data_IF_172570959123
#
_entry.id   IF_172570959123
#
_cell.length_a   1.000
_cell.length_b   1.000
_cell.length_c   1.000
_cell.angle_alpha   90.00
_cell.angle_beta   90.00
_cell.angle_gamma   90.00
#
_symmetry.space_group_name_H-M   'P 1'
#
loop_
_entity.id
_entity.type
_entity.pdbx_description
1 polymer ?
#
# COMPACT_ATOMS: atom_id res chain seq x y z
N UNK A 1 1.30 -89.27 -10.80
CA UNK A 1 1.69 -90.41 -9.69
C UNK A 1 1.95 -89.61 -8.36
N UNK A 2 1.25 -89.37 -7.47
CA UNK A 2 2.29 -89.17 -6.40
C UNK A 2 2.45 -87.99 -5.21
N UNK A 3 1.79 -87.42 -4.75
CA UNK A 3 2.40 -86.90 -3.52
C UNK A 3 3.17 -86.43 -3.31
N UNK A 4 4.28 -85.42 -2.25
CA UNK A 4 3.24 -84.05 -1.37
C UNK A 4 3.69 -83.78 -0.30
N UNK A 5 3.85 -82.35 0.00
CA UNK A 5 4.07 -81.86 1.29
C UNK A 5 4.92 -81.58 1.92
N UNK A 6 5.35 -80.28 2.26
CA UNK A 6 5.34 -79.48 3.21
C UNK A 6 7.25 -79.40 3.42
N UNK A 7 7.52 -77.82 4.13
CA UNK A 7 7.69 -76.90 4.93
C UNK A 7 8.29 -77.09 6.17
N UNK A 8 9.66 -76.57 6.32
CA UNK A 8 10.11 -76.06 7.50
C UNK A 8 11.60 -75.82 7.63
N UNK A 9 11.40 -74.47 7.20
CA UNK A 9 12.20 -73.29 7.96
C UNK A 9 13.78 -73.39 8.74
N UNK A 10 14.72 -72.26 8.60
CA UNK A 10 15.26 -72.09 9.38
C UNK A 10 16.98 -72.17 9.64
N UNK A 11 17.75 -71.64 9.25
CA UNK A 11 19.07 -71.16 9.57
C UNK A 11 21.00 -71.01 8.41
N UNK A 12 20.94 -69.80 8.50
CA UNK A 12 22.57 -70.09 7.66
C UNK A 12 22.11 -68.57 6.86
N UNK A 13 22.18 -66.92 7.32
CA UNK A 13 22.72 -66.18 6.65
C UNK A 13 23.98 -64.91 7.43
N UNK A 14 24.48 -66.03 8.18
CA UNK A 14 25.31 -65.60 9.09
C UNK A 14 26.75 -66.63 8.73
N UNK A 15 27.54 -65.55 7.36
CA UNK A 15 29.18 -65.84 7.82
C UNK A 15 30.01 -65.54 5.92
N UNK A 16 29.03 -65.17 5.04
CA UNK A 16 29.50 -64.71 3.82
C UNK A 16 29.28 -63.02 3.46
N UNK A 17 28.89 -61.98 4.65
CA UNK A 17 28.88 -60.78 4.70
C UNK A 17 29.21 -60.21 6.29
N UNK A 18 30.35 -61.00 6.72
CA UNK A 18 31.27 -60.30 7.55
C UNK A 18 32.63 -59.79 7.25
N UNK A 19 33.86 -60.11 6.33
CA UNK A 19 34.58 -59.77 5.98
C UNK A 19 34.80 -58.69 5.34
N UNK A 20 33.72 -57.85 4.28
CA UNK A 20 34.17 -56.83 4.04
C UNK A 20 34.25 -55.69 5.35
N UNK A 21 34.31 -55.94 6.52
CA UNK A 21 33.72 -54.57 8.02
C UNK A 21 34.99 -55.10 8.17
N UNK A 22 36.25 -55.81 8.09
CA UNK A 22 37.53 -55.97 8.69
C UNK A 22 38.54 -55.26 8.41
N UNK A 23 38.33 -55.21 6.89
CA UNK A 23 39.45 -54.26 6.64
C UNK A 23 39.50 -52.77 6.71
N UNK A 24 38.20 -52.11 7.30
CA UNK A 24 38.01 -50.98 7.47
C UNK A 24 38.24 -49.84 8.43
N UNK A 25 38.24 -51.07 9.56
CA UNK A 25 38.61 -50.81 10.99
C UNK A 25 39.82 -50.71 11.83
N UNK A 26 41.03 -51.41 11.01
CA UNK A 26 42.33 -51.45 11.43
C UNK A 26 43.15 -50.14 11.04
N UNK A 27 43.00 -49.07 10.23
CA UNK A 27 43.71 -47.85 9.51
C UNK A 27 43.25 -46.47 9.88
N UNK A 28 42.43 -46.35 11.02
CA UNK A 28 42.23 -45.55 11.37
C UNK A 28 42.61 -45.76 13.01
N UNK A 29 44.06 -44.98 13.12
CA UNK A 29 44.94 -44.85 14.59
C UNK A 29 46.33 -44.15 13.79
N UNK A 30 46.30 -42.85 14.02
CA UNK A 30 47.36 -42.06 14.05
C UNK A 30 46.91 -40.86 12.78
N UNK A 31 46.09 -40.33 12.67
CA UNK A 31 46.68 -38.64 12.22
C UNK A 31 45.86 -37.47 12.38
N UNK A 32 45.96 -37.32 14.14
CA UNK A 32 45.23 -36.18 14.75
C UNK A 32 45.64 -34.72 13.76
N UNK A 33 45.64 -34.86 12.47
CA UNK A 33 46.14 -33.42 12.25
C UNK A 33 44.99 -33.22 11.01
N UNK A 34 43.59 -34.30 10.86
CA UNK A 34 43.11 -33.81 9.52
C UNK A 34 41.70 -33.20 10.22
N UNK A 35 41.77 -33.60 11.90
CA UNK A 35 40.49 -32.88 11.98
C UNK A 35 40.14 -31.73 12.14
N UNK A 36 41.26 -30.73 12.32
CA UNK A 36 41.32 -29.30 12.62
C UNK A 36 41.00 -28.27 11.02
N UNK A 37 41.15 -29.27 10.12
CA UNK A 37 41.04 -28.65 8.60
C UNK A 37 39.56 -28.38 8.15
N UNK A 38 38.44 -29.20 8.58
CA UNK A 38 37.25 -28.95 8.23
C UNK A 38 36.47 -28.16 9.05
N UNK A 39 36.36 -27.32 9.91
CA UNK A 39 36.02 -26.41 10.43
C UNK A 39 36.49 -25.01 10.53
N UNK A 40 36.86 -24.60 9.72
CA UNK A 40 37.02 -23.05 9.47
C UNK A 40 36.16 -23.08 8.20
N UNK A 41 35.45 -21.58 8.13
CA UNK A 41 34.65 -21.10 7.18
C UNK A 41 34.11 -21.34 5.88
N UNK A 42 32.93 -22.00 5.84
CA UNK A 42 32.13 -21.71 4.70
C UNK A 42 32.22 -20.10 4.53
N UNK A 43 33.54 -19.89 4.11
CA UNK A 43 33.59 -18.08 3.83
C UNK A 43 32.83 -18.26 2.64
N UNK A 44 31.02 -17.59 2.33
CA UNK A 44 30.58 -17.36 1.13
C UNK A 44 31.46 -15.97 1.05
N UNK A 45 32.51 -16.43 -0.21
CA UNK A 45 32.30 -15.15 -1.10
C UNK A 45 31.81 -14.78 -1.78
N UNK A 46 30.90 -13.64 -1.60
CA UNK A 46 30.02 -13.52 -3.02
C UNK A 46 30.61 -12.93 -3.72
N UNK A 47 30.91 -13.65 -4.79
CA UNK A 47 31.50 -12.97 -6.08
C UNK A 47 30.69 -11.35 -6.67
N UNK A 48 31.63 -10.23 -6.46
CA UNK A 48 30.74 -8.97 -7.39
C UNK A 48 31.19 -9.73 -8.58
N UNK A 49 29.55 -9.39 -9.22
CA UNK A 49 29.29 -9.90 -10.96
C UNK A 49 29.17 -7.93 -11.01
N UNK A 50 30.35 -7.69 -12.61
CA UNK A 50 30.14 -6.68 -13.20
C UNK A 50 31.26 -6.36 -12.55
N UNK A 51 32.10 -6.27 -12.08
CA UNK A 51 33.55 -5.60 -11.38
C UNK A 51 33.95 -5.58 -12.77
N UNK A 52 34.43 -4.45 -13.16
CA UNK A 52 35.25 -4.45 -14.58
C UNK A 52 34.51 -4.74 -15.96
N UNK A 53 33.13 -4.49 -16.13
CA UNK A 53 32.54 -5.61 -17.36
C UNK A 53 31.49 -4.66 -17.54
N UNK A 54 30.82 -3.34 -18.17
CA UNK A 54 29.97 -3.09 -19.19
C UNK A 54 30.96 -2.65 -20.49
N UNK A 55 29.79 -2.60 -21.46
CA UNK A 55 29.88 -1.93 -22.85
C UNK A 55 29.91 -0.67 -22.84
N UNK A 56 30.57 0.43 -23.06
CA UNK A 56 30.74 1.43 -22.57
C UNK A 56 29.84 2.61 -23.75
N UNK A 57 28.62 1.74 -24.45
CA UNK A 57 28.55 2.21 -25.38
C UNK A 57 27.06 2.81 -24.80
N UNK A 58 27.20 4.47 -24.02
CA UNK A 58 25.74 4.94 -23.28
C UNK A 58 26.79 6.07 -22.08
N UNK A 59 27.87 5.55 -21.50
CA UNK A 59 27.96 6.83 -20.67
C UNK A 59 28.23 7.51 -21.30
N UNK A 60 28.19 9.52 -20.30
CA UNK A 60 28.65 10.44 -20.76
C UNK A 60 30.19 10.42 -20.51
N UNK A 61 31.11 11.14 -21.19
CA UNK A 61 32.55 10.75 -21.30
C UNK A 61 32.92 10.94 -19.80
N UNK A 62 32.39 11.88 -18.72
CA UNK A 62 32.70 12.17 -17.99
C UNK A 62 32.52 10.85 -16.51
N UNK A 63 31.90 9.98 -16.92
CA UNK A 63 31.19 8.99 -15.83
C UNK A 63 32.77 8.13 -15.65
N UNK A 64 33.09 7.89 -14.67
CA UNK A 64 34.35 7.03 -14.35
C UNK A 64 33.66 5.76 -13.21
N UNK A 65 33.34 5.00 -13.52
CA UNK A 65 32.76 3.59 -12.44
C UNK A 65 34.16 3.50 -11.69
N UNK A 66 35.80 3.38 -12.01
CA UNK A 66 36.76 3.29 -11.47
C UNK A 66 36.75 4.45 -9.49
N UNK A 67 35.78 5.65 -9.80
CA UNK A 67 35.83 6.14 -8.59
C UNK A 67 34.51 5.31 -7.62
N UNK A 68 33.46 4.88 -7.88
CA UNK A 68 32.86 3.96 -7.25
C UNK A 68 33.32 2.93 -6.34
N UNK A 69 34.27 2.18 -7.31
CA UNK A 69 35.53 0.93 -6.38
C UNK A 69 36.35 2.20 -5.36
N UNK A 70 37.14 2.83 -6.13
CA UNK A 70 37.62 3.60 -5.10
C UNK A 70 37.50 4.10 -3.86
N UNK A 71 35.79 4.33 -3.84
CA UNK A 71 35.63 5.03 -2.67
C UNK A 71 35.09 4.19 -1.70
N UNK A 72 34.57 3.10 -2.62
CA UNK A 72 34.16 1.47 -1.69
C UNK A 72 34.99 0.83 -0.94
N UNK A 73 36.63 1.03 -1.32
CA UNK A 73 37.65 0.26 -0.93
C UNK A 73 38.03 1.20 0.06
N UNK A 74 37.82 2.62 -0.33
CA UNK A 74 38.68 3.60 0.96
C UNK A 74 37.26 3.31 2.06
N UNK A 75 36.45 3.19 1.64
CA UNK A 75 35.48 2.80 2.87
C UNK A 75 35.94 1.62 4.02
N UNK A 76 36.24 0.05 2.74
CA UNK A 76 36.47 -0.92 3.56
C UNK A 76 38.04 -0.66 4.69
N UNK A 77 38.75 0.07 3.77
CA UNK A 77 40.02 0.46 4.33
C UNK A 77 40.26 1.37 5.66
N UNK A 78 39.34 2.41 5.61
CA UNK A 78 39.55 3.69 6.65
C UNK A 78 38.13 3.63 7.27
N UNK A 79 37.24 3.35 7.22
CA UNK A 79 35.96 3.42 8.05
C UNK A 79 36.20 3.04 9.57
N UNK A 80 36.03 3.66 10.95
CA UNK A 80 36.67 3.63 12.19
C UNK A 80 35.94 2.40 12.31
N UNK A 81 34.69 1.76 12.33
CA UNK A 81 33.92 0.49 12.33
C UNK A 81 33.88 -0.35 11.47
N UNK A 82 34.57 -1.04 11.02
CA UNK A 82 34.96 -1.90 10.12
C UNK A 82 33.89 -2.95 9.72
N UNK A 83 34.19 -3.42 11.75
CA UNK A 83 33.28 -4.29 11.80
C UNK A 83 31.49 -4.55 11.36
N UNK A 84 31.08 -3.29 11.72
CA UNK A 84 29.72 -2.60 11.06
C UNK A 84 29.70 -2.72 9.54
N UNK A 85 30.58 -3.23 8.95
CA UNK A 85 30.20 -2.84 7.62
C UNK A 85 29.33 -3.48 7.09
N UNK A 86 28.79 -3.66 6.13
CA UNK A 86 27.77 -4.49 5.52
C UNK A 86 27.38 -3.86 4.15
N UNK A 87 28.34 -4.89 3.36
CA UNK A 87 28.06 -4.13 1.46
C UNK A 87 27.07 -4.50 1.05
N UNK A 88 25.89 -5.74 1.69
CA UNK A 88 24.71 -5.50 0.58
C UNK A 88 24.10 -4.54 1.15
N UNK A 89 24.34 -3.61 2.50
CA UNK A 89 23.42 -2.23 2.90
C UNK A 89 24.28 -0.96 2.01
N UNK A 90 25.46 -0.96 1.83
CA UNK A 90 26.53 -0.64 1.23
C UNK A 90 25.67 -0.82 -0.55
N UNK A 91 25.65 -1.70 -1.14
CA UNK A 91 25.38 -2.06 -2.57
C UNK A 91 23.27 -1.04 -2.49
N UNK A 92 23.12 -1.21 -1.87
CA UNK A 92 21.19 -0.76 -1.60
C UNK A 92 21.39 1.04 -1.31
N UNK A 93 22.46 0.91 -0.74
CA UNK A 93 22.40 2.41 -0.63
C UNK A 93 22.99 3.50 -1.56
N UNK A 94 24.05 2.74 -2.30
CA UNK A 94 24.20 2.97 -3.86
C UNK A 94 23.30 3.14 -5.14
N UNK A 95 22.67 2.04 -4.65
CA UNK A 95 21.58 1.81 -5.93
C UNK A 95 20.37 3.11 -6.00
N UNK A 96 20.31 2.86 -4.17
CA UNK A 96 18.78 4.09 -3.45
C UNK A 96 19.45 5.80 -4.18
N UNK A 97 20.91 5.97 -3.98
CA UNK A 97 21.52 7.31 -4.54
C UNK A 97 21.30 7.47 -5.71
N UNK A 98 21.62 6.47 -6.55
CA UNK A 98 21.46 6.82 -8.17
C UNK A 98 20.24 6.95 -8.83
N UNK A 99 19.17 6.55 -7.83
CA UNK A 99 17.43 6.91 -8.76
C UNK A 99 17.18 8.03 -7.71
N UNK A 100 17.54 8.49 -6.30
CA UNK A 100 17.38 9.20 -5.85
C UNK A 100 17.89 11.00 -6.86
N UNK A 101 19.01 10.31 -7.14
CA UNK A 101 19.65 11.75 -8.39
C UNK A 101 18.71 11.97 -9.31
N UNK A 102 17.28 11.79 -9.46
CA UNK A 102 16.60 12.07 -11.01
C UNK A 102 15.60 13.33 -10.34
N UNK A 103 15.74 13.55 -8.47
CA UNK A 103 14.64 14.83 -8.12
C UNK A 103 13.69 14.27 -8.25
N UNK A 104 13.11 12.97 -8.36
CA UNK A 104 11.53 12.50 -8.48
C UNK A 104 11.71 11.25 -7.59
N UNK A 105 10.22 12.15 -6.68
CA UNK A 105 9.95 11.41 -5.74
C UNK A 105 9.19 9.99 -5.64
N UNK A 106 8.70 9.58 -7.03
CA UNK A 106 7.94 8.62 -7.20
C UNK A 106 8.89 7.97 -8.38
N UNK A 107 10.31 7.79 -8.09
CA UNK A 107 11.21 6.75 -9.18
C UNK A 107 11.98 6.72 -8.01
N UNK A 108 11.82 5.10 -7.22
CA UNK A 108 12.44 4.53 -6.23
C UNK A 108 12.97 3.48 -6.26
N UNK A 109 14.01 2.95 -5.36
CA UNK A 109 14.79 1.42 -5.70
C UNK A 109 14.51 1.39 -4.21
N UNK A 110 13.70 -0.43 -4.35
CA UNK A 110 13.38 -1.24 -3.09
C UNK A 110 13.93 -2.31 -3.20
N UNK A 111 14.69 -2.11 -1.90
CA UNK A 111 15.17 -3.29 -1.75
C UNK A 111 14.17 -4.52 -1.31
N UNK A 112 14.69 -6.27 -1.18
CA UNK A 112 14.04 -7.23 -0.95
C UNK A 112 12.83 -7.06 -0.31
N UNK A 113 13.08 -6.49 0.62
CA UNK A 113 11.96 -6.07 2.20
C UNK A 113 11.00 -5.46 1.88
N UNK A 114 11.43 -3.97 1.36
CA UNK A 114 10.60 -2.84 1.05
C UNK A 114 10.04 -3.56 -0.10
N UNK A 115 10.53 -4.09 -1.27
CA UNK A 115 9.64 -4.35 -2.33
C UNK A 115 8.37 -5.52 -2.05
N UNK A 116 8.75 -6.46 -1.09
CA UNK A 116 7.93 -7.41 -0.41
C UNK A 116 6.52 -6.34 0.47
N UNK A 117 7.31 -5.57 1.25
CA UNK A 117 5.98 -5.02 1.96
C UNK A 117 5.26 -3.92 1.23
N UNK A 118 5.97 -3.60 -0.36
CA UNK A 118 4.85 -2.71 -1.08
C UNK A 118 3.99 -3.50 -1.91
N UNK A 119 4.36 -5.04 -2.26
CA UNK A 119 3.63 -5.76 -2.76
C UNK A 119 2.41 -6.20 -1.69
N UNK A 120 2.77 -6.53 -0.39
CA UNK A 120 1.69 -6.79 0.56
C UNK A 120 0.44 -5.43 0.54
N UNK A 121 1.52 -4.52 0.82
CA UNK A 121 0.51 -3.26 0.59
C UNK A 121 -0.82 -2.90 -0.81
N UNK A 122 -0.14 -3.28 -1.64
CA UNK A 122 -0.50 -3.38 -2.98
C UNK A 122 -1.63 -4.57 -3.16
N UNK A 123 -1.52 -5.95 -2.59
CA UNK A 123 -2.41 -7.05 -2.32
C UNK A 123 -3.83 -6.95 -1.37
N UNK A 124 -3.94 -5.58 -0.43
CA UNK A 124 -4.77 -5.13 0.25
C UNK A 124 -4.18 -5.71 1.74
N UNK A 125 -3.13 -6.42 1.98
CA UNK A 125 -2.26 -7.20 2.69
C UNK A 125 -1.60 -6.22 4.06
N UNK A 126 -1.54 -5.70 5.38
CA UNK A 126 -0.77 -5.32 5.93
C UNK A 126 -0.80 -6.05 7.53
N UNK A 127 0.34 -5.84 7.91
CA UNK A 127 0.50 -6.54 9.39
C UNK A 127 0.30 -5.22 10.35
N UNK A 128 -0.63 -5.74 11.58
CA UNK A 128 -0.78 -4.70 12.51
C UNK A 128 -1.99 -4.71 13.45
N UNK A 129 -2.82 -4.36 13.90
CA UNK A 129 -3.89 -4.49 14.96
C UNK A 129 -5.20 -4.56 13.94
N UNK A 130 -5.28 -4.20 13.39
CA UNK A 130 -6.80 -4.30 12.64
C UNK A 130 -7.74 -3.16 13.37
N UNK A 131 -7.56 -1.59 13.50
CA UNK A 131 -7.78 -0.49 13.85
C UNK A 131 -7.64 0.57 12.62
N UNK A 132 -8.87 0.99 12.76
CA UNK A 132 -9.39 2.63 12.23
C UNK A 132 -8.84 3.44 13.27
N UNK A 133 -7.73 4.32 13.32
CA UNK A 133 -6.97 5.24 14.05
C UNK A 133 -7.35 6.63 13.56
N UNK A 134 -7.82 7.82 14.45
CA UNK A 134 -7.44 9.18 14.02
C UNK A 134 -7.39 10.27 15.47
N UNK A 135 -7.44 11.30 14.91
CA UNK A 135 -7.37 12.62 16.01
C UNK A 135 -9.11 13.06 16.63
N UNK A 136 -9.43 12.90 17.46
CA UNK A 136 -10.92 13.53 17.66
C UNK A 136 -10.43 14.49 19.08
N UNK A 137 -10.82 15.47 19.11
CA UNK A 137 -11.14 16.50 20.37
C UNK A 137 -9.20 16.27 20.95
N UNK A 138 -8.52 16.59 19.57
CA UNK A 138 -6.70 16.45 20.11
C UNK A 138 -6.25 15.54 20.45
N UNK A 139 -7.26 14.29 20.56
CA UNK A 139 -6.76 12.98 21.13
C UNK A 139 -6.99 11.80 19.84
N UNK A 140 -5.77 11.10 20.14
CA UNK A 140 -5.53 9.72 19.39
C UNK A 140 -6.47 8.79 20.09
N UNK A 141 -7.67 8.59 19.02
CA UNK A 141 -8.57 7.83 19.46
C UNK A 141 -9.03 6.73 18.55
N UNK A 142 -9.52 5.32 18.69
CA UNK A 142 -10.29 4.34 17.83
C UNK A 142 -10.99 4.83 17.52
N UNK A 143 -11.49 5.14 16.02
CA UNK A 143 -12.28 5.36 14.85
C UNK A 143 -13.28 4.08 15.12
N UNK A 144 -13.10 3.14 14.94
CA UNK A 144 -13.50 1.73 15.01
C UNK A 144 -12.42 0.74 14.56
N UNK A 145 -12.61 -0.87 15.47
CA UNK A 145 -11.96 -1.90 15.33
C UNK A 145 -12.35 -2.38 13.94
N UNK A 146 -11.51 -3.38 13.25
CA UNK A 146 -11.95 -4.18 11.80
C UNK A 146 -12.92 -5.07 12.40
N UNK A 147 -13.83 -5.66 11.64
CA UNK A 147 -14.38 -6.69 12.28
C UNK A 147 -13.14 -8.16 12.06
N UNK A 148 -13.36 -8.98 12.90
CA UNK A 148 -12.60 -10.56 13.48
C UNK A 148 -11.16 -10.41 13.47
N UNK A 149 -11.06 -8.97 13.60
CA UNK A 149 -9.05 -8.41 13.67
C UNK A 149 -8.72 -8.27 14.90
N UNK A 150 -7.74 -8.54 15.37
CA UNK A 150 -6.87 -8.37 16.54
C UNK A 150 -7.35 -7.25 17.40
N UNK A 151 -7.73 -6.39 16.89
CA UNK A 151 -8.31 -5.16 17.90
C UNK A 151 -9.39 -5.31 18.37
N UNK A 152 -10.46 -5.64 17.72
CA UNK A 152 -11.95 -5.88 18.26
C UNK A 152 -11.58 -7.53 19.03
N UNK A 153 -11.01 -8.42 18.92
CA UNK A 153 -10.64 -9.42 19.77
C UNK A 153 -10.21 -9.52 20.61
N UNK A 154 -9.61 -8.33 21.13
CA UNK A 154 -8.91 -8.14 22.50
C UNK A 154 -10.22 -7.04 23.13
N UNK A 155 -10.71 -6.84 22.06
CA UNK A 155 -12.17 -6.07 23.15
C UNK A 155 -11.92 -4.04 23.02
N UNK A 156 -10.78 -3.69 22.48
CA UNK A 156 -11.23 -2.32 21.78
C UNK A 156 -12.30 -1.63 21.09
N UNK A 157 -12.60 -0.31 21.56
CA UNK A 157 -13.85 0.00 20.75
C UNK A 157 -14.14 1.25 20.10
N UNK A 158 -14.89 1.64 19.71
CA UNK A 158 -14.64 3.15 18.67
C UNK A 158 -15.20 3.70 20.09
N UNK A 159 -13.96 5.26 19.94
CA UNK A 159 -14.23 5.99 20.98
C UNK A 159 -12.87 5.73 22.09
N UNK A 160 -12.25 4.92 21.94
CA UNK A 160 -11.22 4.87 23.03
C UNK A 160 -9.87 5.43 22.67
N UNK A 161 -9.62 6.67 23.74
CA UNK A 161 -8.36 7.27 23.68
C UNK A 161 -6.89 6.44 23.81
N UNK A 162 -6.32 6.38 22.52
CA UNK A 162 -5.17 5.64 22.63
C UNK A 162 -4.15 7.12 23.75
N UNK A 163 -3.74 6.49 25.05
CA UNK A 163 -2.61 7.33 26.03
C UNK A 163 -1.22 7.12 25.52
N UNK A 164 -0.80 5.65 25.20
CA UNK A 164 0.15 5.46 24.76
C UNK A 164 0.62 4.24 23.75
N UNK A 165 1.94 3.97 23.20
CA UNK A 165 1.98 3.17 22.22
C UNK A 165 3.23 2.56 22.94
N UNK A 166 3.74 1.62 23.37
CA UNK A 166 4.79 0.81 23.83
C UNK A 166 5.47 1.84 25.19
N UNK A 167 4.55 1.76 26.09
CA UNK A 167 4.78 2.94 26.80
C UNK A 167 5.27 4.34 26.69
N UNK A 168 5.47 4.77 24.94
CA UNK A 168 5.50 6.16 24.39
C UNK A 168 4.31 6.43 24.17
N UNK A 169 4.30 8.28 24.92
CA UNK A 169 3.22 8.91 25.07
C UNK A 169 2.69 9.22 23.54
N UNK A 170 0.99 9.43 23.36
CA UNK A 170 0.79 9.55 22.19
C UNK A 170 0.43 10.96 22.13
N UNK A 171 0.82 11.99 23.29
CA UNK A 171 0.39 13.51 23.57
C UNK A 171 0.57 14.19 22.07
N UNK A 172 0.60 14.61 21.52
CA UNK A 172 0.97 15.75 20.15
C UNK A 172 1.39 14.64 19.08
N UNK A 173 1.73 13.46 19.21
CA UNK A 173 1.98 12.19 18.22
C UNK A 173 0.74 12.81 16.90
N UNK A 174 1.21 12.63 15.57
CA UNK A 174 0.65 12.50 14.10
C UNK A 174 0.34 11.26 14.14
N UNK A 175 -1.08 10.80 13.48
CA UNK A 175 -1.62 9.57 12.96
C UNK A 175 -1.20 8.54 12.29
N UNK A 176 -0.08 9.15 11.51
CA UNK A 176 1.49 8.34 10.88
C UNK A 176 2.43 7.75 11.74
N UNK A 177 2.77 8.84 12.48
CA UNK A 177 3.61 8.44 13.58
C UNK A 177 3.30 7.24 14.71
N UNK A 178 2.06 6.77 15.10
CA UNK A 178 1.01 6.09 15.57
C UNK A 178 0.81 5.16 14.97
N UNK A 179 0.95 4.72 13.47
CA UNK A 179 0.78 3.87 12.30
C UNK A 179 1.92 3.43 12.83
N UNK A 180 2.97 3.93 12.11
CA UNK A 180 4.70 3.17 12.04
C UNK A 180 4.51 2.90 13.77
N UNK A 181 4.54 3.42 15.09
CA UNK A 181 4.54 2.17 16.13
C UNK A 181 3.51 1.18 16.43
N UNK A 182 2.56 1.38 15.61
CA UNK A 182 1.17 0.77 15.84
C UNK A 182 1.70 -0.61 14.94
N UNK A 183 2.19 -0.37 13.92
CA UNK A 183 2.24 -1.72 12.97
C UNK A 183 3.77 -2.19 12.98
N UNK A 184 4.24 -3.41 12.28
CA UNK A 184 4.86 -3.99 12.15
C UNK A 184 4.53 -5.59 12.42
N UNK A 185 5.74 -7.00 12.73
CA UNK A 185 6.09 -8.10 12.32
C UNK A 185 4.35 -8.47 12.63
N UNK A 186 4.13 -9.99 11.74
CA UNK A 186 2.92 -10.76 12.39
C UNK A 186 3.63 -11.42 13.78
N UNK A 187 3.13 -11.71 14.26
CA UNK A 187 3.09 -12.48 15.47
C UNK A 187 3.98 -11.94 16.61
N UNK A 188 3.78 -10.30 16.58
CA UNK A 188 4.66 -9.81 17.44
C UNK A 188 3.93 -8.61 18.37
N UNK A 189 3.79 -8.28 19.42
CA UNK A 189 2.38 -7.60 20.21
C UNK A 189 3.47 -6.14 20.27
N UNK A 190 2.06 -5.40 20.45
CA UNK A 190 1.88 -4.18 20.59
C UNK A 190 1.35 -3.81 21.93
N UNK A 191 1.68 -2.71 22.77
CA UNK A 191 0.93 -2.50 24.25
C UNK A 191 0.33 -1.23 23.50
N UNK A 192 -1.52 -1.19 24.05
CA UNK A 192 -1.74 0.59 23.90
C UNK A 192 -2.60 0.71 25.43
N UNK A 193 -1.92 2.03 25.98
CA UNK A 193 -3.04 2.21 26.99
C UNK A 193 -4.11 3.08 26.97
N UNK A 194 -4.97 2.50 27.47
CA UNK A 194 -6.61 2.77 27.12
C UNK A 194 -7.45 3.65 27.76
N UNK A 195 -7.97 4.70 27.48
CA UNK A 195 -8.50 5.41 28.05
C UNK A 195 -10.17 5.09 27.63
N UNK A 196 -11.38 4.68 28.19
CA UNK A 196 -12.53 4.69 27.92
C UNK A 196 -13.33 5.00 28.81
N UNK A 197 -14.06 5.71 28.49
CA UNK A 197 -15.03 6.44 29.55
C UNK A 197 -15.77 5.45 30.68
N UNK A 198 -16.26 4.17 30.63
CA UNK A 198 -16.73 3.51 31.38
C UNK A 198 -15.27 2.88 32.60
N UNK A 199 -14.61 3.00 32.15
CA UNK A 199 -12.69 3.03 32.75
C UNK A 199 -12.46 3.58 33.63
N UNK A 200 -12.22 3.03 35.30
CA UNK A 200 -12.47 4.14 36.24
C UNK A 200 -10.69 4.49 36.13
N UNK A 201 -9.75 3.58 35.57
CA UNK A 201 -8.43 4.22 35.39
C UNK A 201 -8.34 3.52 33.62
N UNK A 202 -6.89 4.03 33.76
CA UNK A 202 -6.08 3.55 32.27
C UNK A 202 -5.99 2.14 32.17
N UNK A 203 -6.17 1.90 30.87
CA UNK A 203 -5.99 0.08 30.82
C UNK A 203 -5.19 -0.36 29.80
N UNK A 204 -4.43 -1.51 29.95
CA UNK A 204 -3.23 -1.81 28.93
C UNK A 204 -3.89 -3.12 28.17
N UNK A 205 -3.87 -2.70 26.47
CA UNK A 205 -4.42 -3.56 25.69
C UNK A 205 -3.26 -4.53 25.12
N UNK A 206 -2.71 -5.47 25.45
CA UNK A 206 -1.84 -6.29 24.58
C UNK A 206 -2.09 -7.13 23.45
N UNK A 207 -1.90 -6.65 22.15
CA UNK A 207 -2.15 -6.96 20.89
C UNK A 207 -1.54 -7.60 19.96
N UNK A 208 -1.73 -8.72 20.08
CA UNK A 208 -0.72 -9.48 18.83
C UNK A 208 -1.41 -9.08 17.51
N UNK A 209 -0.10 -8.86 16.41
CA UNK A 209 -0.33 -8.28 15.19
C UNK A 209 -0.41 -9.61 14.27
N UNK A 210 -1.13 -9.21 13.68
CA UNK A 210 -1.84 -10.38 12.24
C UNK A 210 -1.87 -9.61 10.95
N UNK A 211 -2.13 -10.44 10.29
CA UNK A 211 -2.26 -9.84 8.99
C UNK A 211 -3.86 -9.34 9.00
N UNK A 212 -3.94 -8.73 8.23
CA UNK A 212 -5.23 -7.49 8.16
C UNK A 212 -5.42 -7.28 6.77
N UNK A 213 -6.63 -7.84 6.27
CA UNK A 213 -7.43 -7.64 4.99
C UNK A 213 -8.53 -6.84 5.26
N UNK A 214 -8.21 -5.37 4.60
CA UNK A 214 -9.33 -4.56 4.32
C UNK A 214 -9.55 -4.88 3.41
N UNK A 215 -11.09 -4.79 3.53
CA UNK A 215 -11.72 -5.17 1.33
C UNK A 215 -11.75 -3.40 0.98
N UNK A 216 -11.62 -3.51 -0.55
CA UNK A 216 -11.32 -2.18 -0.97
C UNK A 216 -12.79 -1.30 -1.18
N UNK A 217 -13.79 -2.48 -1.20
CA UNK A 217 -15.25 -1.82 -1.24
C UNK A 217 -16.18 -2.09 0.07
N UNK A 218 -17.06 -0.70 0.29
CA UNK A 218 -17.79 -0.27 0.98
C UNK A 218 -18.82 -0.55 0.60
N UNK A 219 -20.46 -0.96 0.64
CA UNK A 219 -21.44 -0.38 -0.14
C UNK A 219 -22.16 0.29 0.99
N UNK A 220 -22.99 1.10 0.89
CA UNK A 220 -23.82 1.90 2.02
C UNK A 220 -25.23 2.13 1.30
N UNK A 221 -26.52 2.37 2.26
CA UNK A 221 -27.46 3.01 1.32
C UNK A 221 -28.02 4.10 2.58
N UNK A 222 -27.18 5.10 2.73
CA UNK A 222 -27.43 6.42 3.78
C UNK A 222 -28.61 6.78 3.68
N UNK A 223 -29.72 7.06 2.94
CA UNK A 223 -31.02 7.91 2.89
C UNK A 223 -31.50 7.92 1.38
N UNK A 224 -32.79 8.45 1.14
CA UNK A 224 -32.98 8.69 -0.34
C UNK A 224 -32.93 7.51 -1.25
N UNK A 225 -33.06 6.62 -1.22
CA UNK A 225 -33.03 5.80 -2.61
C UNK A 225 -31.47 5.93 -3.20
N UNK A 226 -30.46 6.02 -2.49
CA UNK A 226 -28.77 6.45 -2.97
C UNK A 226 -28.21 5.29 -2.21
N UNK A 227 -27.61 4.62 -3.63
CA UNK A 227 -26.54 4.09 -3.19
C UNK A 227 -25.03 4.57 -2.95
N UNK A 228 -23.90 4.94 -1.77
CA UNK A 228 -22.87 5.17 -1.96
C UNK A 228 -22.11 3.90 -1.69
N UNK A 229 -20.86 4.03 -3.13
CA UNK A 229 -20.00 2.86 -3.06
C UNK A 229 -18.60 3.56 -2.80
N UNK A 230 -17.99 2.83 -1.83
CA UNK A 230 -16.62 3.42 -1.50
C UNK A 230 -15.53 2.76 -1.81
N UNK A 231 -14.64 3.11 -2.79
CA UNK A 231 -13.32 2.39 -2.84
C UNK A 231 -12.58 2.90 -2.24
N UNK A 232 -11.62 2.44 -1.37
CA UNK A 232 -10.48 2.82 -0.52
C UNK A 232 -9.28 2.43 -1.37
N UNK A 233 -9.49 1.49 -2.02
CA UNK A 233 -7.81 1.50 -2.94
C UNK A 233 -8.42 0.46 -4.05
N UNK A 234 -7.42 0.73 -5.37
CA UNK A 234 -7.41 -0.20 -6.94
C UNK A 234 -6.55 -1.61 -6.42
N UNK A 235 -7.05 -2.16 -5.76
CA UNK A 235 -6.29 -3.56 -5.44
C UNK A 235 -6.69 -5.18 -6.22
N UNK A 236 -6.24 -5.98 -5.63
CA UNK A 236 -6.74 -7.49 -6.44
C UNK A 236 -8.28 -7.84 -5.73
N UNK A 237 -8.85 -7.29 -5.36
CA UNK A 237 -10.08 -8.05 -4.89
C UNK A 237 -11.13 -6.60 -5.29
N UNK A 238 -10.47 -5.65 -5.80
CA UNK A 238 -10.90 -4.44 -6.12
C UNK A 238 -12.58 -4.54 -7.18
N UNK A 239 -11.86 -5.28 -8.49
CA UNK A 239 -12.38 -6.05 -9.66
C UNK A 239 -13.60 -6.68 -9.24
N UNK A 240 -13.66 -7.91 -8.36
CA UNK A 240 -14.53 -8.64 -8.04
C UNK A 240 -15.39 -8.08 -7.21
N UNK A 241 -15.36 -7.07 -5.72
CA UNK A 241 -16.42 -6.66 -5.00
C UNK A 241 -16.80 -5.37 -5.71
N UNK A 242 -16.33 -4.60 -6.46
CA UNK A 242 -17.21 -4.15 -7.27
C UNK A 242 -17.95 -4.01 -8.45
N UNK A 243 -17.63 -5.87 -8.81
CA UNK A 243 -18.82 -6.12 -10.02
C UNK A 243 -19.88 -6.69 -9.15
N UNK A 244 -20.00 -6.83 -7.62
CA UNK A 244 -20.77 -7.24 -6.66
C UNK A 244 -21.86 -6.06 -6.39
N UNK A 245 -21.16 -4.76 -6.18
CA UNK A 245 -21.60 -3.32 -5.70
C UNK A 245 -22.51 -3.03 -7.06
N UNK A 246 -21.83 -3.56 -7.78
CA UNK A 246 -22.32 -2.77 -9.69
C UNK A 246 -23.80 -3.84 -9.76
N UNK A 247 -23.67 -5.07 -9.73
CA UNK A 247 -24.93 -6.32 -9.35
C UNK A 247 -26.15 -5.49 -8.65
N UNK A 248 -25.68 -5.43 -7.38
CA UNK A 248 -26.38 -4.83 -6.40
C UNK A 248 -27.06 -3.41 -6.47
N UNK A 249 -26.56 -2.55 -7.40
CA UNK A 249 -27.01 -1.28 -7.56
C UNK A 249 -28.24 -1.36 -9.06
N UNK A 250 -28.20 -2.63 -9.74
CA UNK A 250 -28.74 -2.67 -10.86
C UNK A 250 -30.38 -3.48 -10.20
N UNK A 251 -29.83 -4.22 -9.31
CA UNK A 251 -31.18 -4.83 -8.71
C UNK A 251 -31.69 -3.84 -7.52
N UNK A 252 -31.23 -2.90 -7.23
CA UNK A 252 -32.26 -1.98 -5.99
C UNK A 252 -32.45 -1.12 -6.66
N UNK A 253 -32.41 -0.68 -8.53
CA UNK A 253 -32.31 0.39 -9.09
C UNK A 253 -32.61 1.63 -8.16
N UNK A 254 -31.56 2.12 -7.94
CA UNK A 254 -31.36 3.25 -6.97
C UNK A 254 -31.85 4.75 -7.64
N UNK A 255 -32.10 5.84 -6.74
CA UNK A 255 -32.32 7.06 -7.76
C UNK A 255 -30.94 7.46 -7.89
N UNK A 256 -29.97 7.30 -7.36
CA UNK A 256 -28.57 7.54 -7.72
C UNK A 256 -27.36 7.16 -6.98
N UNK A 257 -26.24 7.41 -7.46
CA UNK A 257 -25.04 6.62 -6.79
C UNK A 257 -24.36 7.87 -6.89
N UNK A 258 -23.68 7.22 -5.77
CA UNK A 258 -22.33 8.09 -5.11
C UNK A 258 -20.83 7.67 -4.95
N UNK A 259 -20.47 7.51 -6.00
CA UNK A 259 -18.92 7.14 -5.64
C UNK A 259 -17.69 7.79 -5.29
N UNK A 260 -17.69 7.34 -3.77
CA UNK A 260 -16.65 8.02 -2.98
C UNK A 260 -15.33 7.27 -3.27
N UNK A 261 -14.33 8.42 -3.49
CA UNK A 261 -12.84 8.29 -4.11
C UNK A 261 -11.61 8.82 -2.82
N UNK A 262 -12.90 9.44 -1.61
CA UNK A 262 -11.63 10.55 -0.69
C UNK A 262 -11.15 9.52 -0.17
N UNK A 263 -9.81 9.97 0.61
CA UNK A 263 -8.48 9.48 0.77
C UNK A 263 -8.27 7.96 -0.10
N UNK A 264 -8.21 7.89 -1.17
CA UNK A 264 -7.81 6.68 -1.98
C UNK A 264 -7.38 7.64 -2.60
N UNK A 265 -5.93 6.65 -2.50
CA UNK A 265 -4.77 6.86 -2.72
C UNK A 265 -4.28 6.24 -4.24
N UNK A 266 -5.08 5.73 -4.55
CA UNK A 266 -4.89 4.72 -6.05
C UNK A 266 -4.93 3.26 -5.93
N UNK A 267 -4.16 2.31 -6.88
CA UNK A 267 -3.54 1.82 -7.21
C UNK A 267 -3.70 0.96 -8.58
N UNK A 268 -3.88 -0.29 -8.86
CA UNK A 268 -3.85 -0.82 -10.30
C UNK A 268 -4.33 0.02 -11.19
N UNK A 269 -3.78 0.21 -12.68
CA UNK A 269 -4.48 0.78 -13.68
C UNK A 269 -5.40 0.30 -13.93
N UNK A 270 -5.15 -1.05 -14.47
CA UNK A 270 -6.32 -2.27 -15.13
C UNK A 270 -7.55 -2.01 -14.23
N UNK A 271 -7.74 -2.04 -12.99
CA UNK A 271 -9.11 -1.72 -12.20
C UNK A 271 -9.33 -0.40 -12.20
N UNK A 272 -8.48 0.46 -12.83
CA UNK A 272 -9.11 1.74 -12.48
C UNK A 272 -10.26 1.95 -13.47
N UNK A 273 -9.46 0.95 -15.14
CA UNK A 273 -9.73 1.18 -16.40
C UNK A 273 -11.41 0.52 -16.27
N UNK A 274 -11.41 -0.70 -15.56
CA UNK A 274 -12.33 -1.73 -15.72
C UNK A 274 -13.87 -0.87 -14.49
N UNK A 275 -13.07 -0.02 -13.48
CA UNK A 275 -14.01 0.47 -12.76
C UNK A 275 -15.20 2.24 -13.41
N UNK A 276 -13.99 2.27 -14.44
CA UNK A 276 -14.48 3.70 -14.94
C UNK A 276 -15.24 3.42 -16.15
N UNK A 277 -15.43 2.12 -16.67
CA UNK A 277 -15.57 1.21 -17.73
C UNK A 277 -17.19 1.26 -17.56
N UNK A 278 -17.82 0.92 -15.95
CA UNK A 278 -19.14 0.93 -15.67
C UNK A 278 -20.25 1.89 -15.89
N UNK A 279 -19.46 3.41 -16.26
CA UNK A 279 -20.25 4.15 -16.84
C UNK A 279 -20.04 4.65 -18.05
N UNK A 280 -18.69 4.49 -18.78
CA UNK A 280 -18.02 4.79 -19.66
C UNK A 280 -18.33 3.72 -21.27
N UNK A 281 -19.53 4.04 -22.05
CA UNK A 281 -19.64 3.03 -23.10
C UNK A 281 -18.36 2.70 -23.87
N UNK A 282 -18.46 4.38 -24.82
CA UNK A 282 -17.09 3.76 -25.68
C UNK A 282 -16.05 5.26 -25.67
N UNK A 283 -15.03 4.94 -25.92
CA UNK A 283 -14.23 6.29 -25.70
C UNK A 283 -12.79 6.06 -25.26
N UNK A 284 -12.01 7.03 -25.11
CA UNK A 284 -10.90 6.66 -24.13
C UNK A 284 -11.03 7.28 -22.41
N UNK A 285 -10.67 6.17 -21.55
CA UNK A 285 -10.84 6.57 -19.94
C UNK A 285 -9.53 7.24 -19.77
N UNK A 286 -7.95 7.11 -20.07
CA UNK A 286 -6.68 7.62 -20.18
C UNK A 286 -6.11 7.55 -20.94
N UNK A 287 -5.01 8.43 -21.04
CA UNK A 287 -3.91 7.99 -21.80
C UNK A 287 -2.93 8.25 -21.09
N UNK A 288 -1.60 7.41 -21.84
CA UNK A 288 -0.26 7.59 -21.10
C UNK A 288 0.69 8.59 -22.25
N UNK A 289 0.95 9.43 -21.92
CA UNK A 289 2.22 9.95 -22.61
C UNK A 289 3.67 9.85 -22.45
N UNK A 290 4.56 9.38 -22.98
CA UNK A 290 5.61 9.05 -23.03
C UNK A 290 6.38 10.57 -23.26
N UNK A 291 8.09 10.91 -22.76
CA UNK A 291 8.95 11.66 -22.88
C UNK A 291 9.39 11.63 -24.66
N UNK A 292 9.06 10.80 -25.07
CA UNK A 292 9.04 10.76 -26.70
C UNK A 292 7.93 11.38 -27.50
N UNK A 293 7.30 11.56 -26.56
CA UNK A 293 5.58 12.07 -27.26
C UNK A 293 4.35 10.80 -27.74
N UNK A 294 4.87 9.58 -27.65
CA UNK A 294 4.09 8.22 -27.54
C UNK A 294 3.34 8.58 -26.85
N UNK A 295 2.05 8.00 -27.67
CA UNK A 295 0.89 8.38 -26.74
C UNK A 295 0.36 6.95 -27.00
N UNK A 296 -0.17 6.17 -25.75
CA UNK A 296 -0.74 4.89 -25.44
C UNK A 296 -2.29 5.22 -24.64
N UNK A 297 -3.70 4.65 -25.75
CA UNK A 297 -4.75 5.30 -25.30
C UNK A 297 -5.61 4.09 -24.66
N UNK A 298 -6.16 4.24 -23.71
CA UNK A 298 -6.45 2.92 -22.68
C UNK A 298 -8.05 3.29 -23.35
N UNK A 299 -8.65 2.59 -23.47
CA UNK A 299 -9.90 2.33 -23.99
C UNK A 299 -11.41 1.89 -22.93
N UNK A 300 -12.70 2.32 -22.66
CA UNK A 300 -13.37 1.78 -21.98
C UNK A 300 -13.56 0.07 -22.73
N UNK A 301 -13.65 -0.51 -21.67
CA UNK A 301 -13.79 -1.98 -21.99
C UNK A 301 -14.90 -2.88 -21.52
N UNK A 302 -15.97 -1.99 -20.74
CA UNK A 302 -17.02 -2.01 -20.29
C UNK A 302 -18.43 -2.14 -20.98
N UNK A 303 -19.35 -2.54 -20.10
CA UNK A 303 -20.98 -2.45 -20.96
C UNK A 303 -21.71 -1.33 -20.21
N UNK A 304 -21.25 -0.15 -20.00
CA UNK A 304 -21.41 0.98 -18.67
C UNK A 304 -22.54 0.93 -17.87
N UNK A 305 -23.13 -0.25 -17.50
CA UNK A 305 -23.91 -0.96 -16.73
C UNK A 305 -24.61 0.38 -15.68
N UNK A 306 -23.65 1.53 -15.50
CA UNK A 306 -24.44 2.27 -14.28
C UNK A 306 -24.86 3.60 -14.45
N UNK A 307 -23.99 3.41 -15.94
CA UNK A 307 -24.38 4.68 -17.24
C UNK A 307 -25.55 5.27 -16.18
N UNK A 308 -26.76 4.65 -16.58
CA UNK A 308 -28.43 4.88 -16.18
C UNK A 308 -28.43 5.65 -15.11
N UNK A 309 -27.63 5.76 -14.14
CA UNK A 309 -27.99 5.89 -12.97
C UNK A 309 -27.06 7.62 -12.97
N UNK A 310 -27.48 8.53 -12.43
CA UNK A 310 -27.21 10.00 -12.14
C UNK A 310 -26.18 9.73 -10.75
N UNK A 311 -24.95 9.72 -11.02
CA UNK A 311 -23.63 9.55 -10.70
C UNK A 311 -22.86 11.23 -9.75
N UNK A 312 -22.73 11.29 -8.80
CA UNK A 312 -21.81 12.33 -8.09
C UNK A 312 -20.53 11.26 -7.91
N UNK A 313 -19.21 11.49 -7.76
CA UNK A 313 -18.47 11.44 -7.37
C UNK A 313 -17.52 12.57 -6.25
N UNK A 314 -17.34 11.29 -5.15
CA UNK A 314 -16.90 12.35 -3.71
C UNK A 314 -15.51 12.09 -4.11
N UNK A 315 -14.51 13.37 -3.71
CA UNK A 315 -12.72 13.33 -4.16
C UNK A 315 -12.56 14.37 -2.74
N UNK A 316 -11.17 13.75 -2.66
CA UNK A 316 -10.41 14.99 -1.80
C UNK A 316 -8.82 15.29 -2.47
N UNK A 317 -8.19 16.16 -0.94
CA UNK A 317 -6.64 15.78 -1.79
C UNK A 317 -5.91 14.28 -1.32
N UNK A 318 -6.66 13.86 -0.59
CA UNK A 318 -6.31 12.33 -0.71
C UNK A 318 -6.84 10.99 -1.66
N UNK A 319 -7.18 11.92 -3.08
CA UNK A 319 -7.52 11.29 -3.72
C UNK A 319 -6.06 11.38 -5.30
N UNK A 320 -5.97 10.23 -5.36
CA UNK A 320 -4.67 10.31 -6.66
C UNK A 320 -4.74 8.74 -7.16
N UNK A 321 -4.04 9.14 -8.04
CA UNK A 321 -3.63 8.74 -9.66
C UNK A 321 -4.80 7.71 -9.76
N UNK A 322 -5.19 5.95 -9.43
CA UNK A 322 -6.03 5.50 -9.89
C UNK A 322 -7.61 6.25 -9.82
N UNK A 323 -7.23 6.94 -8.28
CA UNK A 323 -8.69 7.62 -8.22
C UNK A 323 -9.11 8.78 -9.44
N UNK A 324 -8.18 9.58 -9.48
CA UNK A 324 -7.98 10.59 -10.47
C UNK A 324 -8.32 9.95 -11.73
N UNK A 325 -7.66 8.99 -12.20
CA UNK A 325 -8.15 8.52 -13.55
C UNK A 325 -9.84 8.38 -13.52
N UNK A 326 -10.26 7.51 -12.60
CA UNK A 326 -11.89 7.50 -12.72
C UNK A 326 -12.60 8.72 -12.83
N UNK A 327 -12.24 9.29 -11.61
CA UNK A 327 -12.61 10.81 -11.49
C UNK A 327 -12.73 11.76 -12.57
N UNK A 328 -11.59 11.45 -13.44
CA UNK A 328 -11.04 12.55 -14.53
C UNK A 328 -11.68 11.92 -15.97
N UNK A 329 -11.71 10.70 -15.98
CA UNK A 329 -12.88 9.56 -16.84
C UNK A 329 -14.20 10.08 -16.62
N UNK A 330 -14.73 10.10 -15.59
CA UNK A 330 -16.38 10.53 -15.19
C UNK A 330 -16.50 11.94 -15.62
N UNK A 331 -15.62 12.75 -15.22
CA UNK A 331 -15.56 14.06 -15.57
C UNK A 331 -16.13 14.21 -16.70
N UNK A 332 -14.75 13.89 -17.57
CA UNK A 332 -14.80 14.61 -18.79
C UNK A 332 -15.75 13.83 -19.92
N UNK A 333 -16.42 13.05 -19.45
CA UNK A 333 -17.19 12.01 -20.55
C UNK A 333 -18.70 12.08 -20.13
N UNK A 334 -18.69 13.80 -18.70
CA UNK A 334 -19.82 13.89 -18.16
C UNK A 334 -20.86 13.08 -17.63
N UNK A 335 -20.41 12.03 -17.15
CA UNK A 335 -21.03 11.23 -16.33
C UNK A 335 -21.43 10.92 -15.09
N UNK A 336 -20.99 11.67 -14.81
CA UNK A 336 -20.88 12.30 -13.23
C UNK A 336 -20.41 14.02 -12.69
N UNK A 337 -21.14 14.44 -11.70
CA UNK A 337 -20.83 15.55 -11.03
C UNK A 337 -19.70 15.61 -10.63
N UNK A 338 -18.39 16.07 -9.81
CA UNK A 338 -17.52 15.87 -9.04
C UNK A 338 -17.67 17.26 -7.81
N UNK A 339 -17.40 16.21 -6.44
CA UNK A 339 -18.20 17.07 -5.33
C UNK A 339 -16.87 17.21 -4.39
N UNK A 340 -16.73 18.08 -3.68
CA UNK A 340 -15.18 18.18 -2.43
C UNK A 340 -13.96 19.19 -2.77
N UNK A 341 -12.78 18.37 -2.27
CA UNK A 341 -11.78 19.17 -2.25
C UNK A 341 -10.90 18.90 -3.99
N UNK A 342 -10.48 19.24 -4.43
CA UNK A 342 -9.04 19.47 -5.25
C UNK A 342 -8.27 17.72 -4.94
N UNK A 343 -7.86 16.74 -6.07
CA UNK A 343 -7.47 15.96 -5.75
C UNK A 343 -5.85 16.13 -5.74
N UNK A 344 -4.90 15.14 -5.31
CA UNK A 344 -3.86 15.08 -5.23
C UNK A 344 -2.20 15.40 -5.71
N UNK A 345 -3.34 15.29 -7.30
CA UNK A 345 -2.35 15.89 -8.55
C UNK A 345 -0.85 14.62 -8.97
N UNK A 346 -1.41 13.50 -9.15
CA UNK A 346 -0.84 11.88 -9.26
C UNK A 346 -0.82 11.70 -10.54
N UNK A 347 0.29 12.76 -11.70
CA UNK A 347 -0.37 12.43 -12.96
C UNK A 347 0.84 11.58 -13.84
N UNK A 348 1.79 10.93 -12.92
CA UNK A 348 2.74 10.15 -13.39
C UNK A 348 2.44 8.71 -13.52
N UNK A 349 3.18 8.37 -14.72
CA UNK A 349 2.84 6.99 -14.85
C UNK A 349 3.91 5.92 -14.10
N UNK A 350 3.88 5.02 -13.40
CA UNK A 350 5.11 4.56 -13.18
C UNK A 350 5.02 2.68 -13.72
N UNK A 351 6.09 2.23 -13.79
CA UNK A 351 6.35 0.79 -14.36
C UNK A 351 7.06 0.22 -13.15
N UNK A 352 6.73 -0.68 -12.75
CA UNK A 352 7.74 -1.59 -11.90
C UNK A 352 8.57 -2.71 -12.26
N UNK A 353 9.41 -3.01 -12.12
CA UNK A 353 10.99 -3.76 -12.50
C UNK A 353 11.39 -4.48 -11.74
N UNK A 354 10.62 -5.89 -11.01
CA UNK A 354 11.34 -6.75 -10.32
C UNK A 354 12.85 -7.29 -10.67
N UNK A 355 13.85 -7.49 -9.72
CA UNK A 355 15.06 -8.11 -10.32
C UNK A 355 15.12 -9.57 -8.90
N UNK A 356 15.86 -10.71 -9.89
CA UNK A 356 16.14 -11.60 -9.46
C UNK A 356 16.37 -11.95 -8.06
N UNK A 357 17.13 -10.92 -7.39
CA UNK A 357 17.26 -11.18 -5.63
C UNK A 357 15.94 -10.62 -4.90
N UNK A 358 15.15 -9.92 -5.50
CA UNK A 358 13.58 -9.91 -4.71
C UNK A 358 13.72 -8.17 -4.53
N UNK A 359 14.62 -8.03 -5.25
CA UNK A 359 14.30 -6.14 -5.15
C UNK A 359 13.51 -5.53 -6.23
N UNK A 360 13.38 -4.13 -5.97
CA UNK A 360 12.37 -3.86 -7.50
C UNK A 360 12.84 -2.57 -8.03
N UNK A 361 12.24 -1.71 -9.55
CA UNK A 361 12.78 -0.62 -9.25
C UNK A 361 11.24 -0.11 -9.81
N UNK A 362 11.35 1.03 -9.22
CA UNK A 362 10.03 1.91 -9.65
C UNK A 362 10.40 2.99 -10.37
N UNK A 363 9.64 2.96 -12.07
CA UNK A 363 10.18 4.31 -12.47
C UNK A 363 9.05 5.38 -12.85
N UNK A 364 9.31 6.51 -13.01
CA UNK A 364 8.07 7.38 -13.70
C UNK A 364 8.85 7.31 -15.01
N UNK A 365 7.81 6.31 -16.30
CA UNK A 365 7.66 6.35 -17.57
C UNK A 365 7.12 6.93 -17.98
N UNK A 366 5.67 7.78 -18.25
CA UNK A 366 4.83 8.61 -18.65
C UNK A 366 4.13 9.70 -17.80
N UNK A 367 3.25 10.45 -18.47
CA UNK A 367 2.49 11.08 -17.79
C UNK A 367 0.74 11.07 -18.03
N UNK A 368 0.23 10.96 -17.26
CA UNK A 368 -1.59 10.53 -17.29
C UNK A 368 -1.92 11.68 -18.02
N UNK A 369 -2.48 11.77 -18.74
CA UNK A 369 -3.81 12.65 -19.58
C UNK A 369 -5.35 11.78 -19.43
N UNK A 370 -6.14 13.57 -19.10
CA UNK A 370 -8.16 12.53 -18.80
C UNK A 370 -7.93 12.34 -20.26
N UNK A 371 -9.37 11.95 -20.66
CA UNK A 371 -9.86 12.33 -22.10
C UNK A 371 -10.18 13.48 -22.75
N UNK A 372 -9.89 14.08 -21.86
CA UNK A 372 -10.05 15.84 -22.66
C UNK A 372 -8.50 16.49 -22.99
N UNK A 373 -7.95 15.52 -22.76
CA UNK A 373 -6.07 15.76 -22.73
C UNK A 373 -5.43 16.45 -21.97
N UNK A 374 -6.21 16.87 -20.43
CA UNK A 374 -5.57 17.33 -19.35
C UNK A 374 -4.49 16.96 -18.83
N UNK A 375 -3.56 16.87 -18.37
CA UNK A 375 -2.67 16.18 -17.61
C UNK A 375 -2.85 16.80 -15.95
N UNK A 376 -2.37 15.38 -15.48
CA UNK A 376 -3.07 15.06 -14.17
C UNK A 376 -1.95 15.73 -12.76
N UNK A 377 -0.71 15.33 -13.71
CA UNK A 377 0.48 15.81 -12.92
C UNK A 377 0.74 17.42 -12.42
N UNK A 378 0.57 17.86 -11.25
CA UNK A 378 0.61 18.85 -10.25
C UNK A 378 -0.37 20.00 -10.34
N UNK A 379 -1.42 18.97 -11.07
CA UNK A 379 -2.90 19.89 -11.45
C UNK A 379 -4.14 19.07 -10.42
N UNK A 380 -4.20 17.91 -10.56
CA UNK A 380 -5.17 17.12 -9.99
C UNK A 380 -6.27 17.10 -10.87
N UNK A 381 -7.95 16.32 -9.96
CA UNK A 381 -8.78 16.84 -10.79
C UNK A 381 -9.54 17.74 -9.92
N UNK A 382 -9.83 19.09 -10.29
CA UNK A 382 -10.97 19.71 -9.85
C UNK A 382 -11.98 19.71 -9.21
N UNK A 383 -12.64 19.55 -8.41
CA UNK A 383 -14.15 19.50 -8.44
C UNK A 383 -15.34 20.38 -9.10
N UNK A 384 -16.07 19.87 -9.79
CA UNK A 384 -16.92 20.86 -10.09
C UNK A 384 -18.26 21.49 -9.10
N UNK A 385 -17.57 20.97 -7.98
CA UNK A 385 -18.62 21.76 -6.62
C UNK A 385 -17.71 21.95 -5.39
N UNK A 386 -17.05 23.16 -5.06
CA UNK A 386 -16.37 22.40 -4.07
C UNK A 386 -16.60 22.58 -2.74
N UNK A 387 -16.41 21.55 -1.24
CA UNK A 387 -17.29 21.55 -0.46
C UNK A 387 -16.18 21.23 0.63
N UNK A 388 -15.52 22.21 1.60
CA UNK A 388 -15.30 22.16 2.36
C UNK A 388 -15.71 20.66 3.59
N UNK A 389 -14.56 20.15 3.90
CA UNK A 389 -14.78 19.11 5.02
C UNK A 389 -13.39 19.56 6.25
N UNK A 390 -14.88 20.07 7.32
CA UNK A 390 -13.55 20.99 8.59
C UNK A 390 -13.63 19.62 9.92
N UNK A 391 -12.34 19.87 10.42
CA UNK A 391 -12.20 19.45 11.74
C UNK A 391 -13.52 19.50 12.33
N UNK A 392 -14.10 20.20 12.54
CA UNK A 392 -15.18 20.72 13.18
C UNK A 392 -16.62 20.16 12.63
N UNK A 393 -16.77 19.68 11.61
CA UNK A 393 -18.23 18.44 11.11
C UNK A 393 -17.45 17.36 11.37
N UNK A 394 -15.91 16.84 10.94
CA UNK A 394 -15.77 15.19 11.75
C UNK A 394 -15.77 15.23 12.94
N UNK A 395 -15.54 16.20 13.55
CA UNK A 395 -15.64 15.86 15.61
C UNK A 395 -17.45 15.85 15.65
N UNK A 396 -18.44 16.81 14.64
CA UNK A 396 -19.79 16.46 15.21
C UNK A 396 -20.27 15.83 14.27
N UNK A 397 -19.90 14.48 13.58
CA UNK A 397 -19.68 13.50 12.62
C UNK A 397 -21.17 14.27 11.79
N UNK A 398 -20.62 14.96 10.99
CA UNK A 398 -21.54 15.50 10.03
C UNK A 398 -20.30 15.35 8.82
N UNK A 399 -20.80 15.21 7.55
CA UNK A 399 -20.73 15.28 6.07
C UNK A 399 -21.32 15.83 5.08
N UNK A 400 -20.83 17.03 5.34
CA UNK A 400 -21.16 17.94 4.46
C UNK A 400 -21.07 17.79 2.44
N UNK A 401 -19.97 16.97 2.38
CA UNK A 401 -19.55 16.61 0.66
C UNK A 401 -20.81 15.32 0.61
N UNK A 402 -21.01 14.63 1.34
CA UNK A 402 -22.20 13.52 1.38
C UNK A 402 -23.55 14.22 1.28
N UNK A 403 -23.94 14.55 1.94
CA UNK A 403 -25.38 15.61 2.41
C UNK A 403 -25.08 16.61 0.48
N UNK A 404 -24.05 17.01 -0.15
CA UNK A 404 -24.03 17.84 -0.78
C UNK A 404 -24.61 17.00 -1.93
N UNK A 405 -23.38 15.55 -2.30
CA UNK A 405 -23.88 14.82 -3.11
C UNK A 405 -25.39 14.35 -3.07
N UNK A 406 -26.01 13.99 -2.07
CA UNK A 406 -27.37 13.65 -1.82
C UNK A 406 -28.22 14.49 -2.57
N UNK A 407 -28.24 15.91 -2.35
CA UNK A 407 -28.99 17.51 -2.14
C UNK A 407 -28.89 17.00 -3.72
N UNK A 408 -27.42 16.61 -4.72
CA UNK A 408 -27.76 16.82 -5.97
C UNK A 408 -28.28 15.61 -6.54
N UNK A 409 -28.18 14.74 -6.11
CA UNK A 409 -28.85 13.24 -6.38
C UNK A 409 -30.36 13.59 -6.47
N UNK A 410 -31.09 14.21 -5.54
CA UNK A 410 -32.47 14.09 -4.82
C UNK A 410 -33.26 15.48 -5.56
N UNK A 411 -32.30 16.72 -6.01
CA UNK A 411 -32.97 18.02 -6.66
C UNK A 411 -33.51 18.52 -5.72
N UNK A 412 -32.68 18.46 -3.75
CA UNK A 412 -32.24 19.85 -3.13
C UNK A 412 -31.88 20.63 -2.86
N UNK A 413 -31.83 21.83 -4.01
CA UNK A 413 -31.22 22.81 -4.02
C UNK A 413 -31.10 23.43 -2.66
N UNK A 414 -29.72 23.28 -1.89
CA UNK A 414 -29.70 24.36 -0.68
C UNK A 414 -28.14 24.89 -1.28
N UNK A 415 -28.18 26.35 -0.99
CA UNK A 415 -27.49 27.56 -1.93
C UNK A 415 -26.11 27.41 -0.38
N UNK A 416 -24.92 27.45 -1.14
CA UNK A 416 -23.75 27.50 0.03
C UNK A 416 -24.18 28.29 0.84
N UNK A 417 -24.16 27.70 2.32
CA UNK A 417 -24.22 28.92 3.65
C UNK A 417 -22.93 30.02 3.45
N UNK A 418 -23.31 31.31 3.12
CA UNK A 418 -22.17 32.02 3.10
C UNK A 418 -21.43 32.40 4.22
N UNK A 419 -20.52 32.16 4.64
CA UNK A 419 -19.61 33.10 5.70
C UNK A 419 -20.42 33.83 6.25
N UNK A 420 -20.59 33.96 7.75
CA UNK A 420 -20.87 34.96 8.84
C UNK A 420 -19.17 35.45 8.97
N UNK A 421 -18.69 36.46 8.53
CA UNK A 421 -17.84 36.80 8.27
C UNK A 421 -17.82 38.11 9.32
N UNK A 422 -18.38 38.01 10.39
CA UNK A 422 -18.60 39.17 11.61
C UNK A 422 -17.18 39.93 11.98
N UNK A 423 -16.84 40.93 10.99
CA UNK A 423 -15.34 41.61 11.20
C UNK A 423 -15.74 42.57 12.44
N UNK A 424 -15.61 42.23 13.41
CA UNK A 424 -15.33 42.66 15.15
C UNK A 424 -14.09 44.20 14.50
N UNK A 425 -14.55 45.24 14.00
CA UNK A 425 -14.36 46.74 14.45
C UNK A 425 -13.68 46.88 15.63
N UNK A 426 -12.46 46.79 15.94
CA UNK A 426 -11.44 47.10 17.07
C UNK A 426 -11.03 48.31 16.88
N UNK A 427 -12.14 49.67 16.99
CA UNK A 427 -12.03 50.56 17.28
C UNK A 427 -12.77 51.34 18.72
N UNK A 428 -11.74 51.88 19.70
CA UNK A 428 -11.94 52.30 21.23
C UNK A 428 -11.50 51.24 22.36
N UNK A 429 -9.96 51.33 22.27
CA UNK A 429 -9.98 52.28 23.94
C UNK A 429 -8.28 52.87 24.01
N UNK A 430 -8.23 54.33 24.26
CA UNK A 430 -7.29 54.62 24.98
C UNK A 430 -7.26 54.85 26.51
N UNK A 431 -6.63 54.30 27.21
CA UNK A 431 -6.39 54.86 28.59
C UNK A 431 -5.08 53.78 28.95
#
# INVERSE_FOLDING_TARGET
MNKGKKILFGFGVLVLMFLSFLAGSVAVTKNDIIREIVTREAVYTGKVLGKHSLDNSGLGRDVDFGLFWRAWDALEAQYVDKDKLNEKKMFYGAVKGMVAALDDPYTVFMDPKIAEDFSNDLAGTFEGIGAEIGIKDDTLTVIAPLPDMPAEKVGLKAGDKILAIDQASTQGMSVDEAITKIRGPKDTAVVLSILREDFDEIRDFTITRDKIVVKSIRVETPEDGIIRITITNFNDDTAGLFGEAVRKAIDDDPRGLVLDLRNNPGGYLDTAIEVASEWVEEGVIVTEQYGDGQKNEHLARGRARLKVFPTVVLVNEGSASASEIVAGALKDHGLARIVGQKTFGKGSVQTLTDFEDGSSIKITVAKWLTPSGSSINDQGVEPDEIVDYTTEDYNAGRDPQLERAIDILTGRETAPAAEDNAATSSEDLAE
#
